data_IF_856179260554
#
_entry.id   IF_856179260554
#
_cell.length_a   1.000
_cell.length_b   1.000
_cell.length_c   1.000
_cell.angle_alpha   90.00
_cell.angle_beta   90.00
_cell.angle_gamma   90.00
#
_symmetry.space_group_name_H-M   'P 1'
#
loop_
_entity.id
_entity.type
_entity.pdbx_description
1 polymer ?
#
# COMPACT_ATOMS: atom_id res chain seq x y z
N UNK A 1 31.08 7.01 19.64
CA UNK A 1 30.13 7.34 19.33
C UNK A 1 30.06 8.45 18.27
N UNK A 2 30.00 7.66 16.74
CA UNK A 2 30.12 8.45 15.51
C UNK A 2 28.40 8.00 15.35
N UNK A 3 27.93 9.12 15.51
CA UNK A 3 26.53 9.32 15.18
C UNK A 3 26.01 8.61 14.02
N UNK A 4 25.55 7.61 13.77
CA UNK A 4 24.85 7.25 12.11
C UNK A 4 23.93 7.84 11.73
N UNK A 5 23.72 9.58 11.95
CA UNK A 5 22.58 9.93 11.62
C UNK A 5 22.56 10.40 10.41
N UNK A 6 20.83 9.69 9.56
CA UNK A 6 20.66 9.89 8.39
C UNK A 6 20.65 10.77 7.96
N UNK A 7 20.14 12.39 8.81
CA UNK A 7 20.49 13.52 8.86
C UNK A 7 21.81 14.12 9.06
N UNK A 8 21.87 14.97 7.57
CA UNK A 8 22.83 16.08 7.63
C UNK A 8 22.25 17.67 7.92
N UNK A 9 22.39 17.27 9.86
CA UNK A 9 22.43 18.52 10.61
C UNK A 9 23.95 19.13 10.82
N UNK A 10 24.17 20.08 10.02
CA UNK A 10 25.48 20.49 9.95
C UNK A 10 25.41 22.22 11.27
N UNK A 11 26.23 21.90 12.23
CA UNK A 11 25.83 23.12 13.08
C UNK A 11 26.39 24.27 12.81
N UNK A 12 25.68 25.53 13.13
CA UNK A 12 24.39 25.44 13.70
C UNK A 12 23.69 25.92 13.02
N UNK A 13 22.93 24.77 12.81
CA UNK A 13 21.56 25.00 12.37
C UNK A 13 20.53 25.76 13.25
N UNK A 14 20.32 27.19 13.11
CA UNK A 14 19.74 27.52 14.28
C UNK A 14 18.14 27.22 13.89
N UNK A 15 17.52 26.93 14.83
CA UNK A 15 16.19 26.60 14.70
C UNK A 15 15.01 27.82 14.46
N UNK A 16 15.83 29.06 14.34
CA UNK A 16 14.74 30.03 13.18
C UNK A 16 14.89 29.82 12.10
N UNK A 17 15.77 29.04 11.45
CA UNK A 17 15.82 28.10 9.94
C UNK A 17 14.41 27.64 9.18
N UNK A 18 14.02 26.98 10.07
CA UNK A 18 12.83 26.49 9.83
C UNK A 18 11.40 27.15 10.00
N UNK A 19 11.65 28.85 10.26
CA UNK A 19 10.62 29.62 9.86
C UNK A 19 10.84 30.13 8.37
N UNK A 20 12.06 29.51 7.87
CA UNK A 20 11.88 30.63 6.26
C UNK A 20 11.25 29.59 5.59
N UNK A 21 10.70 29.93 4.32
CA UNK A 21 9.39 29.37 3.62
C UNK A 21 10.35 28.36 2.16
N UNK A 22 9.63 27.36 2.20
CA UNK A 22 10.49 26.30 1.47
C UNK A 22 11.35 27.00 0.23
N UNK A 23 12.50 27.15 -0.23
CA UNK A 23 13.26 26.96 -1.08
C UNK A 23 12.68 26.61 -2.35
N UNK A 24 11.78 27.41 -3.61
CA UNK A 24 11.67 26.83 -4.77
C UNK A 24 12.57 26.11 -5.39
N UNK A 25 12.34 24.54 -5.67
CA UNK A 25 13.08 24.05 -6.01
C UNK A 25 13.29 24.00 -7.57
N UNK A 26 14.16 23.98 -8.28
CA UNK A 26 14.73 23.37 -9.47
C UNK A 26 14.05 22.49 -10.57
N UNK A 27 13.81 21.42 -9.13
CA UNK A 27 13.30 19.88 -9.90
C UNK A 27 12.41 19.61 -8.53
N UNK A 28 11.50 19.02 -9.17
CA UNK A 28 10.69 18.31 -8.07
C UNK A 28 11.28 17.66 -7.24
N UNK A 29 10.18 17.00 -5.92
CA UNK A 29 10.76 15.66 -4.98
C UNK A 29 11.66 14.76 -5.72
N UNK A 30 12.48 13.92 -5.39
CA UNK A 30 12.97 12.78 -5.75
C UNK A 30 11.80 11.64 -5.26
N UNK A 31 11.53 11.60 -4.04
CA UNK A 31 10.78 10.69 -4.00
C UNK A 31 9.37 10.88 -4.33
N UNK A 32 9.79 9.60 -5.29
CA UNK A 32 7.47 9.62 -6.04
C UNK A 32 6.41 9.47 -5.02
N UNK A 33 5.41 9.57 -6.00
CA UNK A 33 4.04 9.85 -5.18
C UNK A 33 2.83 9.30 -6.07
N UNK A 34 2.79 7.92 -5.56
CA UNK A 34 1.83 7.12 -6.33
C UNK A 34 0.19 7.40 -5.99
N UNK A 35 -0.86 8.20 -6.77
CA UNK A 35 -2.02 8.49 -6.63
C UNK A 35 -3.01 7.27 -6.78
N UNK A 36 -3.84 6.88 -6.28
CA UNK A 36 -5.00 6.44 -6.72
C UNK A 36 -5.70 7.07 -7.10
N UNK A 37 -6.18 6.99 -8.58
CA UNK A 37 -7.70 7.96 -8.94
C UNK A 37 -9.06 6.87 -9.09
N UNK A 38 -9.65 8.20 -8.88
CA UNK A 38 -11.12 7.36 -7.87
C UNK A 38 -11.89 8.40 -8.26
N UNK A 39 -13.51 8.74 -7.61
CA UNK A 39 -14.34 9.45 -7.98
C UNK A 39 -14.36 11.04 -7.77
N UNK A 40 -12.98 11.20 -7.01
CA UNK A 40 -12.81 12.84 -6.75
C UNK A 40 -11.84 13.09 -7.19
N UNK A 41 -11.62 12.11 -8.13
CA UNK A 41 -9.95 12.18 -8.73
C UNK A 41 -9.95 12.09 -10.51
N UNK A 42 -10.99 11.81 -10.80
CA UNK A 42 -11.44 10.77 -11.91
C UNK A 42 -11.27 11.91 -13.34
N UNK A 43 -11.95 13.57 -13.03
CA UNK A 43 -11.58 14.49 -14.21
C UNK A 43 -10.50 14.86 -14.63
N UNK A 44 -10.42 15.08 -15.92
CA UNK A 44 -9.29 15.90 -16.42
C UNK A 44 -8.41 16.60 -16.31
N UNK A 45 -9.31 17.85 -15.40
CA UNK A 45 -8.88 18.56 -14.51
C UNK A 45 -8.08 18.56 -13.36
N UNK A 46 -8.94 17.43 -12.35
CA UNK A 46 -8.54 16.91 -11.34
C UNK A 46 -6.93 16.49 -11.49
N UNK A 47 -7.21 15.70 -12.15
CA UNK A 47 -5.97 14.70 -12.71
C UNK A 47 -4.99 15.71 -13.66
N UNK A 48 -4.77 16.70 -13.83
CA UNK A 48 -3.73 17.73 -14.53
C UNK A 48 -3.28 18.43 -13.09
N UNK A 49 -4.25 18.90 -12.36
CA UNK A 49 -3.45 19.47 -10.78
C UNK A 49 -2.84 18.43 -10.27
N UNK A 50 -3.21 17.05 -10.16
CA UNK A 50 -2.66 16.16 -9.42
C UNK A 50 -0.78 15.90 -9.85
N UNK A 51 -1.19 15.85 -11.23
CA UNK A 51 0.40 15.86 -11.76
C UNK A 51 1.10 16.80 -12.28
N UNK A 52 0.28 18.29 -12.29
CA UNK A 52 0.96 19.16 -11.56
C UNK A 52 1.53 19.77 -10.16
N UNK A 53 1.04 18.69 -9.14
CA UNK A 53 1.08 19.26 -7.27
C UNK A 53 2.59 17.73 -7.25
N UNK A 54 2.45 17.04 -8.13
CA UNK A 54 3.91 15.67 -8.02
C UNK A 54 3.92 14.45 -8.12
N UNK A 55 2.36 14.54 -8.62
CA UNK A 55 1.59 12.89 -8.70
C UNK A 55 2.74 12.05 -9.50
N UNK A 56 3.12 11.03 -9.49
CA UNK A 56 4.49 9.97 -10.25
C UNK A 56 3.52 9.15 -11.14
N UNK A 57 3.00 8.48 -10.52
CA UNK A 57 2.13 6.98 -11.03
C UNK A 57 0.63 7.11 -10.54
N UNK A 58 -0.20 7.18 -11.36
CA UNK A 58 -1.66 6.46 -11.30
C UNK A 58 -1.83 5.23 -11.27
N UNK A 59 -2.43 4.57 -9.75
CA UNK A 59 -3.20 3.22 -9.30
C UNK A 59 -4.39 3.16 -10.09
N UNK A 60 -4.80 2.17 -10.72
CA UNK A 60 -6.30 1.30 -10.24
C UNK A 60 -6.10 0.38 -9.74
N UNK A 61 -7.70 0.77 -8.91
CA UNK A 61 -7.62 -0.21 -8.07
C UNK A 61 -9.25 -1.24 -8.74
N UNK A 62 -8.72 -2.47 -8.55
CA UNK A 62 -10.00 -3.19 -9.56
C UNK A 62 -10.27 -3.81 -8.61
N UNK A 63 -9.80 -3.72 -7.32
CA UNK A 63 -11.64 -3.98 -5.99
C UNK A 63 -12.56 -3.20 -5.71
N UNK A 64 -12.41 -2.20 -6.68
CA UNK A 64 -13.29 -1.05 -6.71
C UNK A 64 -14.06 -0.85 -7.84
N UNK A 65 -15.74 -0.51 -8.66
CA UNK A 65 -15.69 -0.52 -10.01
C UNK A 65 -15.59 -1.63 -10.59
N UNK A 66 -16.05 -1.48 -12.17
CA UNK A 66 -15.24 -2.54 -13.20
C UNK A 66 -14.66 -1.75 -14.09
N UNK A 67 -14.10 -2.43 -15.38
CA UNK A 67 -13.11 -2.04 -16.09
C UNK A 67 -13.52 -1.27 -16.95
N UNK A 68 -15.01 -0.45 -17.14
CA UNK A 68 -14.96 0.49 -18.06
C UNK A 68 -15.14 2.21 -17.30
N UNK A 69 -15.82 1.77 -15.95
CA UNK A 69 -14.61 3.08 -15.30
C UNK A 69 -12.96 3.38 -15.17
N UNK A 70 -12.61 2.00 -14.81
CA UNK A 70 -11.26 2.71 -15.10
C UNK A 70 -10.64 2.78 -16.31
N UNK A 71 -11.61 2.10 -17.46
CA UNK A 71 -10.83 2.70 -18.77
C UNK A 71 -11.49 4.28 -19.04
N UNK A 72 -12.33 4.90 -18.45
CA UNK A 72 -13.05 6.08 -18.46
C UNK A 72 -11.64 7.30 -17.65
N UNK A 73 -11.47 6.53 -16.62
CA UNK A 73 -10.58 7.45 -16.00
C UNK A 73 -9.01 7.18 -16.35
N UNK A 74 -8.53 6.22 -17.32
CA UNK A 74 -7.63 5.95 -17.67
C UNK A 74 -7.37 6.87 -19.05
N UNK A 75 -8.09 7.19 -19.91
CA UNK A 75 -8.58 8.13 -21.48
C UNK A 75 -8.34 9.55 -20.61
N UNK A 76 -8.92 9.84 -19.23
CA UNK A 76 -8.93 11.12 -18.99
C UNK A 76 -7.49 11.41 -18.01
N UNK A 77 -6.93 10.13 -17.97
CA UNK A 77 -4.99 10.34 -17.25
C UNK A 77 -4.06 10.72 -18.88
N UNK A 78 -4.80 10.08 -19.77
CA UNK A 78 -3.97 10.36 -20.64
C UNK A 78 -4.03 11.67 -21.34
N UNK A 79 -5.00 12.12 -21.66
CA UNK A 79 -5.55 13.72 -22.34
C UNK A 79 -4.77 14.78 -20.83
N UNK A 80 -4.84 14.39 -19.65
CA UNK A 80 -4.20 15.72 -18.69
C UNK A 80 -2.69 15.33 -18.62
N UNK A 81 -1.98 13.99 -18.86
CA UNK A 81 -0.60 14.17 -18.91
C UNK A 81 -0.28 14.92 -20.49
N UNK A 82 -0.90 14.24 -21.29
CA UNK A 82 -1.12 15.42 -22.53
C UNK A 82 -0.76 16.71 -22.64
N UNK A 83 -1.85 17.35 -21.79
CA UNK A 83 -1.75 18.40 -21.06
C UNK A 83 -0.96 19.40 -20.66
N UNK A 84 -0.87 18.79 -20.04
CA UNK A 84 0.75 19.00 -19.04
C UNK A 84 1.92 18.81 -19.04
N UNK A 85 2.33 17.79 -20.20
CA UNK A 85 2.98 17.07 -20.82
C UNK A 85 4.59 16.73 -19.81
N UNK A 86 3.58 15.38 -19.11
CA UNK A 86 4.14 14.46 -18.03
C UNK A 86 3.97 13.22 -18.48
N UNK A 87 4.74 12.52 -18.06
CA UNK A 87 5.02 10.83 -18.57
C UNK A 87 4.18 10.48 -17.09
N UNK A 88 3.31 9.34 -17.21
CA UNK A 88 2.37 9.29 -15.71
C UNK A 88 2.45 7.50 -16.14
N UNK A 89 3.35 6.63 -15.47
CA UNK A 89 2.86 5.03 -15.55
C UNK A 89 1.70 4.71 -14.74
N UNK A 90 0.90 3.63 -15.40
CA UNK A 90 -0.04 2.43 -15.07
C UNK A 90 0.05 1.91 -13.87
N UNK A 91 -0.01 1.83 -12.56
CA UNK A 91 -0.36 0.79 -11.96
C UNK A 91 -1.61 0.16 -12.27
N UNK A 92 -1.74 -1.08 -12.09
CA UNK A 92 -2.67 -1.96 -11.98
C UNK A 92 -2.60 -3.13 -10.77
N UNK A 93 -3.38 -2.69 -9.54
CA UNK A 93 -3.43 -3.14 -8.28
C UNK A 93 -4.76 -4.46 -7.82
N UNK A 94 -3.86 -5.31 -8.16
CA UNK A 94 -4.77 -6.56 -8.68
C UNK A 94 -5.80 -6.65 -6.80
N UNK A 95 -6.84 -7.48 -6.77
CA UNK A 95 -7.82 -8.00 -5.40
C UNK A 95 -6.83 -8.65 -5.04
N UNK A 96 -6.41 -9.73 -5.14
CA UNK A 96 -5.79 -10.72 -4.56
C UNK A 96 -6.99 -11.88 -3.30
N UNK A 97 -6.28 -12.56 -2.38
CA UNK A 97 -7.08 -13.13 -1.40
C UNK A 97 -7.54 -12.81 -0.70
N UNK A 98 -8.63 -12.06 -0.73
CA UNK A 98 -9.28 -11.77 0.31
C UNK A 98 -11.00 -12.25 0.62
N UNK A 99 -10.92 -11.78 1.84
CA UNK A 99 -12.55 -12.91 2.54
C UNK A 99 -13.07 -11.72 2.70
N UNK A 100 -14.81 -11.38 1.75
CA UNK A 100 -15.37 -10.63 1.92
C UNK A 100 -16.50 -10.90 2.93
N UNK A 101 -16.90 -10.37 4.11
CA UNK A 101 -18.18 -10.33 4.58
C UNK A 101 -19.21 -10.08 3.70
N UNK A 102 -20.31 -10.77 3.39
CA UNK A 102 -21.59 -9.94 2.56
C UNK A 102 -22.70 -9.92 3.75
N UNK A 103 -22.88 -8.76 3.26
CA UNK A 103 -23.84 -8.16 4.26
C UNK A 103 -24.81 -7.35 2.52
N UNK A 104 -25.72 -8.68 2.65
CA UNK A 104 -27.17 -8.16 1.47
C UNK A 104 -27.98 -7.64 1.69
N UNK A 105 -28.25 -7.08 3.25
CA UNK A 105 -29.42 -5.52 3.51
C UNK A 105 -28.59 -4.80 3.27
N UNK A 106 -26.77 -4.08 2.74
CA UNK A 106 -26.45 -3.05 3.49
C UNK A 106 -26.69 -2.21 4.44
N UNK A 107 -27.73 -2.64 5.18
CA UNK A 107 -27.73 -1.92 6.50
C UNK A 107 -26.50 -1.71 7.47
N UNK A 108 -26.71 -0.87 8.75
CA UNK A 108 -25.91 -1.36 9.50
C UNK A 108 -26.05 -2.38 10.44
N UNK A 109 -24.71 -2.60 11.20
CA UNK A 109 -25.13 -4.05 12.05
C UNK A 109 -24.28 -3.62 13.37
N UNK A 110 -24.85 -3.29 14.42
CA UNK A 110 -24.33 -2.86 15.35
C UNK A 110 -23.41 -4.06 16.10
N UNK A 111 -22.12 -4.41 16.40
CA UNK A 111 -22.08 -5.48 17.31
C UNK A 111 -21.30 -5.07 18.68
N UNK A 112 -21.63 -5.28 19.53
CA UNK A 112 -21.11 -4.87 20.81
C UNK A 112 -20.40 -6.13 21.81
N UNK A 113 -18.94 -5.00 22.02
CA UNK A 113 -17.77 -5.63 22.71
C UNK A 113 -18.26 -6.21 24.11
N UNK A 114 -17.85 -7.73 24.47
CA UNK A 114 -18.27 -8.81 24.93
C UNK A 114 -19.20 -9.86 24.77
N UNK A 115 -20.17 -9.47 23.34
CA UNK A 115 -20.70 -10.35 23.01
C UNK A 115 -20.24 -11.51 22.13
N UNK A 116 -20.90 -12.11 21.41
CA UNK A 116 -20.38 -13.44 20.57
C UNK A 116 -21.10 -13.09 19.00
N UNK A 117 -20.39 -13.39 18.78
CA UNK A 117 -20.71 -13.54 16.62
C UNK A 117 -20.28 -14.89 15.65
N UNK A 118 -21.53 -15.30 15.37
CA UNK A 118 -21.20 -16.39 14.79
C UNK A 118 -20.70 -15.86 13.11
N UNK A 119 -19.33 -16.09 12.67
CA UNK A 119 -18.64 -16.24 11.20
C UNK A 119 -19.32 -17.64 10.25
N UNK A 120 -20.10 -17.45 9.06
CA UNK A 120 -20.86 -18.68 8.64
C UNK A 120 -20.60 -18.70 6.81
N UNK A 121 -19.92 -19.48 6.44
CA UNK A 121 -20.07 -19.66 5.07
C UNK A 121 -21.51 -19.66 4.13
N UNK A 122 -22.34 -20.04 5.11
CA UNK A 122 -23.93 -19.77 4.58
C UNK A 122 -24.24 -18.69 4.47
N UNK A 123 -23.99 -17.92 2.69
CA UNK A 123 -24.58 -16.88 1.97
C UNK A 123 -25.74 -16.81 2.51
N UNK A 124 -27.13 -17.91 2.71
CA UNK A 124 -28.41 -17.62 3.02
C UNK A 124 -28.79 -17.25 4.18
N UNK A 125 -27.83 -16.97 5.17
CA UNK A 125 -28.31 -16.54 6.77
C UNK A 125 -28.34 -14.81 5.98
N UNK A 126 -29.00 -14.10 7.12
CA UNK A 126 -29.35 -12.75 6.80
C UNK A 126 -28.58 -12.16 7.81
N UNK A 127 -27.52 -11.11 7.61
CA UNK A 127 -25.95 -10.71 8.35
C UNK A 127 -27.01 -9.88 9.59
N UNK A 128 -26.47 -10.05 10.41
CA UNK A 128 -27.08 -9.98 11.98
C UNK A 128 -25.99 -9.28 12.68
N UNK A 129 -26.45 -9.00 14.58
CA UNK A 129 -25.07 -9.04 15.36
C UNK A 129 -25.01 -10.17 15.62
N UNK A 130 -25.60 -11.45 15.36
CA UNK A 130 -25.41 -12.59 16.03
C UNK A 130 -24.53 -13.74 14.54
N UNK A 131 -24.94 -13.10 13.31
CA UNK A 131 -24.53 -14.03 12.67
C UNK A 131 -23.78 -12.93 10.87
N UNK A 132 -22.48 -13.31 10.74
CA UNK A 132 -21.95 -12.58 9.97
C UNK A 132 -21.42 -13.74 8.50
N UNK A 133 -22.12 -13.90 7.66
CA UNK A 133 -21.86 -14.64 6.58
C UNK A 133 -20.93 -14.13 5.59
N UNK A 134 -20.24 -15.01 5.27
CA UNK A 134 -18.57 -14.72 4.88
C UNK A 134 -18.46 -15.58 3.31
N UNK A 135 -18.01 -15.22 2.18
CA UNK A 135 -17.63 -15.64 0.88
C UNK A 135 -16.08 -16.78 0.36
N UNK A 136 -16.13 -17.41 1.64
CA UNK A 136 -14.33 -18.26 2.30
C UNK A 136 -15.00 -19.79 3.06
N UNK A 137 -15.27 -20.57 2.48
CA UNK A 137 -15.91 -21.63 3.14
C UNK A 137 -15.21 -22.24 3.84
N UNK A 138 -13.47 -22.45 3.74
CA UNK A 138 -12.75 -23.29 4.40
C UNK A 138 -12.04 -22.36 5.88
N UNK A 139 -12.86 -21.23 6.24
CA UNK A 139 -12.39 -20.57 7.47
C UNK A 139 -12.43 -21.51 8.93
N UNK A 140 -12.75 -22.24 9.26
CA UNK A 140 -13.29 -23.39 10.37
C UNK A 140 -11.85 -23.64 9.98
N UNK A 141 -11.30 -24.23 9.07
CA UNK A 141 -10.38 -25.09 8.93
C UNK A 141 -9.37 -24.72 9.04
N UNK A 142 -8.89 -23.32 9.24
CA UNK A 142 -7.73 -22.67 8.72
C UNK A 142 -7.06 -21.84 10.17
N UNK A 143 -8.56 -21.33 10.87
CA UNK A 143 -8.62 -20.65 12.08
C UNK A 143 -8.68 -21.80 13.59
N UNK A 144 -7.60 -21.73 14.69
CA UNK A 144 -8.52 -22.03 15.81
C UNK A 144 -8.37 -20.90 17.03
N UNK A 145 -8.83 -21.34 18.07
CA UNK A 145 -9.31 -20.83 19.34
C UNK A 145 -8.01 -20.07 19.77
N UNK A 146 -8.15 -18.83 19.88
CA UNK A 146 -7.08 -17.63 20.29
C UNK A 146 -6.65 -16.84 19.13
N UNK A 147 -7.00 -17.28 17.69
CA UNK A 147 -6.77 -16.63 16.76
C UNK A 147 -7.59 -15.27 16.92
N UNK A 148 -6.97 -13.95 16.04
CA UNK A 148 -7.40 -12.80 16.02
C UNK A 148 -8.15 -12.26 14.44
N UNK A 149 -9.78 -12.32 14.77
CA UNK A 149 -9.94 -11.98 13.22
C UNK A 149 -10.28 -10.35 13.37
N UNK A 150 -9.69 -9.35 12.07
CA UNK A 150 -10.76 -7.94 12.21
C UNK A 150 -11.22 -8.14 11.23
N UNK A 151 -12.46 -7.35 11.12
CA UNK A 151 -13.33 -6.79 10.02
C UNK A 151 -13.17 -5.14 9.84
N UNK A 152 -13.18 -4.95 8.77
CA UNK A 152 -13.41 -3.58 8.49
C UNK A 152 -13.87 -2.88 6.93
N UNK A 153 -14.31 -1.69 6.52
CA UNK A 153 -14.41 -1.36 5.88
C UNK A 153 -13.12 -1.38 4.61
N UNK A 154 -13.36 -2.00 3.46
CA UNK A 154 -12.41 -2.03 2.31
C UNK A 154 -11.80 -0.71 2.16
N UNK A 155 -10.35 -0.87 2.42
CA UNK A 155 -9.62 0.97 2.21
C UNK A 155 -10.41 1.70 4.07
N UNK A 156 -9.81 0.84 4.95
CA UNK A 156 -10.23 1.23 6.46
C UNK A 156 -9.44 2.54 6.65
N UNK A 157 -9.96 3.33 7.49
CA UNK A 157 -8.93 4.71 8.14
C UNK A 157 -8.57 4.45 9.04
N UNK A 158 -8.71 3.58 10.16
CA UNK A 158 -8.08 3.21 11.34
C UNK A 158 -9.03 4.03 12.39
N UNK A 159 -10.37 4.37 12.14
CA UNK A 159 -11.62 4.61 13.27
C UNK A 159 -12.35 3.39 13.96
N UNK A 160 -11.75 3.39 14.61
CA UNK A 160 -12.46 2.36 15.91
C UNK A 160 -14.09 1.61 15.97
N UNK A 161 -14.34 3.10 15.68
CA UNK A 161 -16.02 2.51 15.91
C UNK A 161 -16.85 1.75 14.53
N UNK A 162 -15.17 1.55 13.58
CA UNK A 162 -15.81 1.09 12.28
C UNK A 162 -15.36 0.37 11.69
N UNK A 163 -14.43 -0.45 12.75
CA UNK A 163 -13.63 -2.09 12.67
C UNK A 163 -13.79 -2.73 13.81
N UNK A 164 -13.80 -3.93 13.66
CA UNK A 164 -14.55 -5.00 14.71
C UNK A 164 -13.35 -5.84 14.75
N UNK A 165 -12.75 -6.58 15.80
CA UNK A 165 -11.81 -6.90 16.61
C UNK A 165 -12.82 -8.15 16.93
N UNK A 166 -11.70 -9.65 16.66
CA UNK A 166 -12.86 -10.41 17.02
C UNK A 166 -11.77 -11.69 17.61
N UNK A 167 -12.15 -11.93 19.10
CA UNK A 167 -11.15 -13.91 19.04
C UNK A 167 -11.91 -14.96 18.56
N UNK A 168 -11.35 -16.06 18.08
CA UNK A 168 -11.60 -17.30 18.10
C UNK A 168 -12.01 -18.23 19.57
N UNK A 169 -13.59 -18.54 19.43
CA UNK A 169 -13.78 -19.01 21.02
C UNK A 169 -13.60 -20.52 20.95
N UNK A 170 -14.36 -20.89 19.40
CA UNK A 170 -14.40 -22.10 19.15
C UNK A 170 -15.04 -22.20 17.62
N UNK A 171 -14.74 -23.68 16.92
CA UNK A 171 -15.14 -23.81 15.62
C UNK A 171 -16.47 -25.22 15.68
N UNK A 172 -17.39 -25.14 14.94
CA UNK A 172 -18.50 -25.92 14.81
C UNK A 172 -19.14 -25.99 13.67
N UNK A 173 -18.60 -27.35 13.38
CA UNK A 173 -18.34 -27.64 11.92
C UNK A 173 -17.84 -26.49 11.18
N UNK A 174 -18.80 -25.98 9.79
CA UNK A 174 -18.14 -24.75 9.24
C UNK A 174 -18.12 -23.67 10.02
N UNK A 175 -18.43 -23.20 11.09
CA UNK A 175 -18.95 -22.31 11.88
C UNK A 175 -18.07 -22.09 12.50
N UNK A 176 -17.60 -20.42 12.43
CA UNK A 176 -16.10 -20.12 13.74
C UNK A 176 -17.19 -18.80 14.58
N UNK A 177 -17.42 -19.27 15.74
CA UNK A 177 -17.64 -18.52 16.61
C UNK A 177 -16.96 -17.87 17.74
N UNK A 178 -16.93 -16.50 17.65
CA UNK A 178 -16.02 -14.95 18.19
C UNK A 178 -16.29 -14.91 19.09
N UNK A 179 -15.68 -14.27 19.67
CA UNK A 179 -15.93 -13.48 21.23
C UNK A 179 -15.78 -11.44 20.64
N UNK A 180 -16.55 -10.79 21.07
CA UNK A 180 -16.51 -9.54 19.99
C UNK A 180 -15.65 -8.38 21.32
N UNK A 181 -14.59 -8.10 20.52
CA UNK A 181 -13.32 -7.67 21.52
C UNK A 181 -13.82 -6.17 21.78
N UNK A 182 -14.16 -5.37 20.79
CA UNK A 182 -14.89 -3.98 20.78
C UNK A 182 -16.00 -3.50 20.28
N UNK A 183 -17.02 -2.70 20.90
CA UNK A 183 -18.04 -2.35 20.26
C UNK A 183 -17.77 -1.76 18.89
N UNK A 184 -18.42 -1.98 17.88
CA UNK A 184 -18.24 -0.99 16.63
C UNK A 184 -19.96 -1.21 15.54
N UNK A 185 -19.66 -0.26 14.46
CA UNK A 185 -20.95 -0.64 13.67
C UNK A 185 -20.32 -1.01 11.95
N UNK A 186 -20.77 -2.00 11.40
CA UNK A 186 -20.35 -2.11 9.92
C UNK A 186 -21.92 -2.19 9.70
N UNK A 187 -21.57 -0.56 8.71
CA UNK A 187 -22.20 -0.13 7.78
C UNK A 187 -21.91 -0.44 6.36
N UNK A 188 -22.85 -0.51 5.23
CA UNK A 188 -22.66 -0.85 4.01
C UNK A 188 -22.39 -2.09 3.40
N UNK A 189 -22.73 -2.33 2.40
CA UNK A 189 -22.29 -4.02 1.23
C UNK A 189 -21.73 -4.83 1.78
N UNK A 190 -19.97 -4.54 1.83
CA UNK A 190 -18.88 -5.36 1.96
C UNK A 190 -18.45 -4.61 3.25
N UNK A 191 -17.21 -5.87 3.17
CA UNK A 191 -16.54 -5.36 4.64
C UNK A 191 -15.18 -6.59 4.30
N UNK A 192 -14.01 -6.78 4.70
CA UNK A 192 -13.04 -7.50 4.30
C UNK A 192 -12.85 -8.19 5.75
N UNK A 193 -12.52 -9.39 5.97
CA UNK A 193 -12.53 -9.90 6.33
C UNK A 193 -10.76 -10.93 6.49
N UNK A 194 -9.62 -10.32 7.86
CA UNK A 194 -8.29 -10.65 7.77
C UNK A 194 -8.52 -11.51 9.19
N UNK A 195 -7.82 -12.90 8.82
CA UNK A 195 -6.82 -13.37 10.06
C UNK A 195 -5.32 -13.01 10.71
N UNK A 196 -5.33 -12.36 11.25
CA UNK A 196 -4.06 -12.39 11.51
C UNK A 196 -3.07 -13.81 11.79
N UNK A 197 -1.70 -13.65 11.64
CA UNK A 197 -0.99 -14.79 11.53
C UNK A 197 -1.63 -15.95 11.00
N UNK A 198 -1.97 -16.00 9.79
CA UNK A 198 -2.56 -17.46 9.09
C UNK A 198 -2.72 -17.43 7.96
N UNK A 199 -2.57 -18.50 7.59
CA UNK A 199 -2.18 -18.88 6.05
C UNK A 199 -3.44 -19.29 5.62
N UNK A 200 -4.05 -18.05 4.73
CA UNK A 200 -5.50 -18.44 3.68
C UNK A 200 -5.15 -19.24 2.40
N UNK A 201 -5.78 -20.45 1.90
CA UNK A 201 -5.53 -21.33 0.99
C UNK A 201 -6.02 -20.56 -0.03
N UNK A 202 -6.51 -19.67 -0.33
CA UNK A 202 -6.33 -18.53 -1.83
C UNK A 202 -5.52 -18.53 -2.48
N UNK A 203 -5.53 -18.62 -3.86
CA UNK A 203 -4.51 -18.55 -4.87
C UNK A 203 -4.70 -16.55 -4.98
N UNK A 204 -3.00 -16.58 -5.06
CA UNK A 204 -2.95 -14.94 -5.03
C UNK A 204 -3.24 -14.14 -6.02
N UNK A 205 -3.85 -15.07 -7.05
CA UNK A 205 -3.97 -14.39 -8.56
C UNK A 205 -5.65 -15.00 -8.26
N UNK A 206 -6.50 -14.29 -8.15
CA UNK A 206 -8.23 -14.61 -8.72
C UNK A 206 -7.67 -14.82 -9.71
N UNK A 207 -9.41 -15.58 -10.18
CA UNK A 207 -9.89 -15.48 -11.75
C UNK A 207 -10.19 -14.25 -12.53
N UNK A 208 -10.49 -13.49 -11.88
CA UNK A 208 -11.18 -12.22 -11.96
C UNK A 208 -9.68 -11.13 -12.20
N UNK A 209 -8.55 -11.45 -11.05
CA UNK A 209 -7.43 -11.04 -11.38
C UNK A 209 -6.48 -11.07 -12.73
N UNK A 210 -7.21 -12.54 -13.24
CA UNK A 210 -6.27 -12.95 -14.30
C UNK A 210 -7.16 -12.50 -15.59
N UNK A 211 -8.39 -12.12 -15.42
CA UNK A 211 -9.32 -11.92 -16.70
C UNK A 211 -8.93 -10.58 -17.11
N UNK A 212 -8.63 -9.20 -15.66
CA UNK A 212 -8.96 -8.39 -15.83
C UNK A 212 -7.36 -7.86 -16.40
N UNK A 213 -5.96 -8.49 -15.95
CA UNK A 213 -4.65 -8.65 -16.51
C UNK A 213 -4.27 -8.53 -18.14
N UNK A 214 -5.10 -9.63 -18.54
CA UNK A 214 -5.58 -10.40 -19.82
C UNK A 214 -6.40 -9.78 -20.69
N UNK A 215 -6.85 -8.99 -20.23
CA UNK A 215 -7.90 -7.84 -21.25
C UNK A 215 -7.43 -6.20 -21.00
N UNK A 216 -7.68 -5.85 -19.91
CA UNK A 216 -7.61 -4.37 -19.32
C UNK A 216 -6.17 -4.06 -19.54
N UNK A 217 -5.44 -5.00 -18.75
CA UNK A 217 -4.11 -4.58 -18.77
C UNK A 217 -3.02 -4.81 -19.64
N UNK A 218 -3.68 -5.83 -20.99
CA UNK A 218 -2.83 -6.10 -22.30
C UNK A 218 -3.28 -4.77 -23.15
N UNK A 219 -4.60 -4.83 -23.37
CA UNK A 219 -5.14 -3.74 -23.76
C UNK A 219 -4.33 -1.96 -23.62
N UNK A 220 -4.26 -1.62 -22.61
CA UNK A 220 -3.48 -0.51 -21.92
C UNK A 220 -2.32 -0.34 -21.69
N UNK A 221 -1.04 -1.58 -21.83
CA UNK A 221 0.12 -1.55 -21.97
C UNK A 221 0.15 -1.48 -20.56
N UNK A 222 0.06 -1.89 -19.70
CA UNK A 222 0.23 -1.31 -17.95
C UNK A 222 1.73 -1.43 -17.40
N UNK A 223 2.51 -0.62 -17.03
CA UNK A 223 3.55 -0.28 -16.87
C UNK A 223 3.95 -1.14 -15.47
N UNK A 224 3.07 -1.27 -14.55
CA UNK A 224 3.24 -1.95 -13.15
C UNK A 224 2.28 -3.09 -13.05
N UNK A 225 1.84 -4.44 -12.26
CA UNK A 225 1.27 -4.81 -11.23
C UNK A 225 1.42 -4.71 -10.13
N UNK A 226 1.02 -4.21 -9.30
CA UNK A 226 0.79 -4.14 -8.02
C UNK A 226 0.23 -5.59 -7.40
N UNK A 227 1.36 -6.46 -7.00
CA UNK A 227 0.50 -7.83 -6.36
C UNK A 227 0.05 -7.93 -5.27
N UNK A 228 -1.35 -7.72 -4.66
CA UNK A 228 -2.19 -8.10 -3.79
C UNK A 228 -1.42 -9.36 -3.07
N UNK A 229 -1.71 -9.21 -1.47
CA UNK A 229 -1.09 -9.82 -0.41
C UNK A 229 0.19 -11.15 -0.74
N UNK A 230 1.02 -10.46 -1.41
CA UNK A 230 2.44 -11.64 -1.70
C UNK A 230 3.25 -12.08 -0.41
N UNK A 231 3.05 -13.27 -0.33
CA UNK A 231 3.36 -14.67 0.52
C UNK A 231 4.59 -15.28 0.10
N UNK A 232 5.22 -15.57 -1.05
CA UNK A 232 6.12 -16.16 -1.08
C UNK A 232 7.26 -15.83 -2.65
N UNK A 233 8.06 -16.02 -2.92
CA UNK A 233 8.41 -16.29 -3.98
C UNK A 233 7.72 -16.54 -5.41
N UNK A 234 7.31 -17.65 -5.13
CA UNK A 234 6.50 -18.78 -6.19
C UNK A 234 5.16 -17.68 -6.61
N UNK A 235 4.80 -17.03 -5.88
CA UNK A 235 3.54 -15.85 -6.24
C UNK A 235 3.94 -15.08 -7.42
N UNK A 236 5.03 -14.79 -7.17
CA UNK A 236 5.69 -13.44 -8.34
C UNK A 236 6.14 -14.28 -9.43
N UNK A 237 6.49 -15.78 -9.38
CA UNK A 237 6.82 -16.23 -10.50
C UNK A 237 5.57 -16.83 -11.57
N UNK A 238 4.50 -16.91 -10.61
CA UNK A 238 3.28 -17.29 -11.41
C UNK A 238 2.95 -16.02 -11.92
N UNK A 239 2.62 -14.56 -11.14
CA UNK A 239 2.34 -13.34 -11.81
C UNK A 239 3.52 -13.06 -13.30
N UNK A 240 4.88 -13.65 -12.80
CA UNK A 240 6.00 -13.32 -14.36
C UNK A 240 5.10 -14.55 -15.50
N UNK A 241 5.47 -15.74 -15.30
CA UNK A 241 5.08 -16.99 -15.90
C UNK A 241 3.73 -16.12 -16.68
N UNK A 242 2.56 -16.18 -16.00
CA UNK A 242 1.72 -15.04 -16.61
C UNK A 242 1.23 -14.05 -17.52
N UNK A 243 2.11 -12.83 -16.97
CA UNK A 243 2.29 -11.87 -18.18
C UNK A 243 3.34 -12.25 -19.07
N UNK A 244 4.33 -13.62 -19.12
CA UNK A 244 5.08 -13.42 -20.56
C UNK A 244 4.06 -14.58 -21.60
N UNK A 245 2.95 -15.16 -20.94
CA UNK A 245 1.76 -15.98 -21.48
C UNK A 245 0.79 -15.27 -22.51
N UNK A 246 0.69 -13.68 -22.03
CA UNK A 246 -0.15 -13.01 -22.78
C UNK A 246 0.80 -11.77 -23.26
N UNK A 247 2.03 -12.27 -23.71
CA UNK A 247 2.79 -10.70 -24.50
C UNK A 247 3.16 -9.46 -23.54
N UNK A 248 3.22 -9.33 -22.11
CA UNK A 248 3.33 -8.63 -21.09
C UNK A 248 4.43 -8.75 -20.40
N UNK A 249 5.56 -9.06 -21.04
CA UNK A 249 6.94 -9.39 -20.25
C UNK A 249 7.64 -8.24 -19.59
N UNK A 250 7.15 -6.69 -19.88
CA UNK A 250 7.83 -5.83 -19.64
C UNK A 250 7.55 -4.96 -18.41
N UNK A 251 5.81 -5.39 -18.43
CA UNK A 251 5.26 -5.17 -16.97
C UNK A 251 5.93 -5.27 -15.33
N UNK A 252 6.40 -4.20 -14.91
CA UNK A 252 6.67 -4.68 -13.40
C UNK A 252 6.19 -5.29 -12.35
N UNK A 253 6.88 -6.19 -11.83
CA UNK A 253 5.71 -6.73 -10.60
C UNK A 253 6.17 -6.32 -9.48
N UNK A 254 5.54 -5.59 -8.82
CA UNK A 254 5.86 -4.70 -7.38
C UNK A 254 4.67 -6.05 -6.53
N UNK A 255 5.61 -6.33 -5.78
CA UNK A 255 4.80 -7.55 -4.55
C UNK A 255 4.24 -6.48 -3.34
N UNK A 256 2.90 -6.55 -3.10
CA UNK A 256 2.48 -5.72 -1.76
C UNK A 256 2.92 -6.76 -0.51
N UNK A 257 3.92 -6.54 0.44
CA UNK A 257 3.57 -7.49 1.87
C UNK A 257 3.22 -6.85 2.51
N UNK A 258 1.77 -7.63 2.80
CA UNK A 258 0.82 -7.17 3.73
C UNK A 258 0.57 -7.85 5.35
N UNK A 259 1.53 -9.45 4.97
CA UNK A 259 0.85 -10.07 6.32
C UNK A 259 2.65 -10.90 6.86
N UNK A 260 2.30 -11.15 7.46
CA UNK A 260 3.33 -12.10 8.44
C UNK A 260 4.06 -13.07 7.38
N UNK A 261 3.80 -13.77 6.80
CA UNK A 261 4.18 -15.04 5.36
C UNK A 261 5.10 -13.72 4.35
N UNK A 262 4.42 -12.84 3.97
CA UNK A 262 5.09 -11.68 3.49
C UNK A 262 6.60 -11.39 3.85
N UNK A 263 6.41 -11.12 5.28
CA UNK A 263 7.78 -10.74 5.30
C UNK A 263 8.66 -11.91 6.50
N UNK A 264 8.38 -12.82 6.76
CA UNK A 264 8.97 -14.45 6.76
C UNK A 264 10.00 -14.17 5.91
N UNK A 265 9.46 -14.60 4.16
CA UNK A 265 9.53 -15.17 3.08
C UNK A 265 9.97 -13.42 1.94
N UNK A 266 10.26 -12.17 3.09
CA UNK A 266 10.51 -11.22 2.36
C UNK A 266 11.82 -11.35 1.26
N UNK A 267 12.83 -11.55 1.60
CA UNK A 267 14.00 -12.04 1.13
C UNK A 267 14.22 -12.88 0.08
N UNK A 268 13.43 -13.82 -0.53
CA UNK A 268 13.00 -14.59 -1.82
C UNK A 268 11.98 -13.41 -1.87
N UNK A 269 11.28 -13.16 -1.94
CA UNK A 269 10.13 -12.44 -2.53
C UNK A 269 10.90 -11.13 -3.41
N UNK A 270 11.82 -9.91 -2.40
CA UNK A 270 12.51 -9.56 -2.84
C UNK A 270 13.36 -9.94 -4.17
N UNK A 271 14.04 -10.97 -4.01
CA UNK A 271 14.72 -11.44 -5.40
C UNK A 271 13.84 -11.43 -6.51
N UNK A 272 13.01 -12.07 -6.64
CA UNK A 272 11.99 -12.48 -7.65
C UNK A 272 10.89 -11.16 -8.25
N UNK A 273 11.13 -9.98 -7.23
CA UNK A 273 10.06 -9.09 -7.72
C UNK A 273 10.72 -7.87 -8.13
N UNK A 274 10.36 -6.43 -8.83
CA UNK A 274 11.04 -5.97 -9.41
C UNK A 274 10.77 -4.64 -8.28
N UNK A 275 10.20 -4.20 -7.77
CA UNK A 275 9.92 -3.60 -6.46
C UNK A 275 8.93 -4.10 -5.31
N UNK A 276 9.03 -3.30 -4.14
CA UNK A 276 8.28 -3.75 -3.20
C UNK A 276 7.25 -2.46 -2.75
N UNK A 277 6.06 -3.12 -2.16
CA UNK A 277 5.15 -2.26 -1.44
C UNK A 277 5.01 -2.37 0.14
N UNK A 278 5.52 -1.82 0.87
CA UNK A 278 4.77 -2.34 2.24
C UNK A 278 3.80 -1.43 2.52
N UNK A 279 2.98 -2.92 2.42
CA UNK A 279 1.60 -1.90 2.79
C UNK A 279 1.35 -1.71 4.81
N UNK A 280 1.53 -0.77 5.28
CA UNK A 280 1.40 -0.73 6.56
C UNK A 280 -0.13 -0.67 7.57
N UNK A 281 -1.29 -0.38 6.71
CA UNK A 281 -2.46 -0.58 6.80
C UNK A 281 -2.53 -2.32 7.47
N UNK A 282 -2.11 -2.89 6.23
CA UNK A 282 -2.31 -4.05 6.38
C UNK A 282 -2.10 -5.05 7.58
N UNK A 283 -0.31 -4.64 7.20
CA UNK A 283 0.74 -4.93 8.44
C UNK A 283 0.11 -4.76 10.00
N UNK A 284 -0.17 -3.54 9.99
CA UNK A 284 -1.05 -3.00 11.26
C UNK A 284 -2.04 -3.58 11.76
N UNK A 285 -3.08 -4.63 10.62
CA UNK A 285 -3.73 -5.62 11.37
C UNK A 285 -3.33 -6.93 11.81
N UNK A 286 -2.24 -7.14 10.72
CA UNK A 286 -1.61 -8.78 11.29
C UNK A 286 -0.41 -8.90 12.34
N UNK A 287 0.02 -7.62 12.85
CA UNK A 287 1.26 -7.45 13.58
C UNK A 287 1.01 -6.67 14.75
N UNK A 288 1.30 -6.59 16.11
CA UNK A 288 1.17 -5.82 16.77
C UNK A 288 2.09 -4.40 16.58
N UNK A 289 1.32 -3.45 16.66
CA UNK A 289 1.24 -2.31 16.26
C UNK A 289 2.52 -1.47 17.19
N UNK A 290 3.73 -1.99 17.80
CA UNK A 290 4.54 -1.47 18.44
C UNK A 290 5.81 -2.69 17.52
N UNK A 291 5.44 -3.42 16.54
CA UNK A 291 6.53 -4.32 15.95
C UNK A 291 6.14 -3.87 13.75
N UNK A 292 5.42 -2.34 13.96
CA UNK A 292 5.11 -2.66 12.24
C UNK A 292 6.30 -1.14 11.74
N UNK A 293 6.85 -0.61 13.16
CA UNK A 293 8.12 0.38 12.24
C UNK A 293 9.37 -0.52 11.98
N UNK A 294 9.44 -1.45 12.93
CA UNK A 294 10.65 -2.38 12.62
C UNK A 294 10.78 -2.99 10.97
N UNK A 295 9.45 -3.60 10.39
CA UNK A 295 8.94 -3.91 8.89
C UNK A 295 9.39 -3.15 8.22
N UNK A 296 8.82 -1.82 8.11
CA UNK A 296 9.42 -0.61 7.49
C UNK A 296 10.56 -0.49 7.26
N UNK A 297 11.25 -0.02 7.70
CA UNK A 297 13.07 0.01 8.37
C UNK A 297 13.55 -1.22 8.01
N UNK A 298 13.60 -2.18 8.40
CA UNK A 298 14.19 -3.23 7.56
C UNK A 298 14.19 -4.00 6.08
N UNK A 299 12.77 -3.13 5.99
CA UNK A 299 12.25 -3.86 4.23
C UNK A 299 13.04 -2.68 3.40
N UNK A 300 12.76 -1.72 3.75
CA UNK A 300 12.59 -0.21 3.26
C UNK A 300 14.76 -0.43 2.98
N UNK A 301 15.39 -0.62 4.33
CA UNK A 301 16.70 -0.72 3.61
C UNK A 301 16.99 -2.26 3.14
N UNK A 302 16.74 -3.62 2.88
CA UNK A 302 16.72 -4.45 2.19
C UNK A 302 17.01 -4.05 0.44
N UNK A 303 15.35 -3.29 -0.29
CA UNK A 303 14.93 -2.85 -0.99
C UNK A 303 16.61 -2.05 -1.29
N UNK A 304 16.74 -1.38 -0.83
CA UNK A 304 17.70 -0.51 -1.16
C UNK A 304 19.13 -0.98 -1.22
N UNK A 305 19.61 -1.76 -0.51
CA UNK A 305 20.52 -2.48 -0.29
C UNK A 305 20.88 -3.35 -2.04
N UNK A 306 19.31 -3.83 -2.21
CA UNK A 306 19.48 -4.43 -3.49
C UNK A 306 19.37 -3.39 -4.99
N UNK A 307 18.70 -2.39 -4.69
CA UNK A 307 18.90 -1.59 -5.53
C UNK A 307 17.62 -1.21 -6.45
N UNK A 308 16.53 -2.30 -5.55
CA UNK A 308 15.04 -2.10 -6.04
C UNK A 308 13.92 -1.02 -5.58
N UNK A 309 13.49 -1.14 -6.23
CA UNK A 309 12.48 0.21 -5.51
C UNK A 309 11.15 -0.34 -4.29
N UNK A 310 11.39 0.93 -3.54
CA UNK A 310 10.30 0.56 -2.10
C UNK A 310 9.49 1.93 -2.33
N UNK A 311 7.89 1.14 -1.85
CA UNK A 311 7.37 2.38 -1.40
C UNK A 311 6.29 2.22 -0.25
N UNK A 312 5.85 3.25 0.55
CA UNK A 312 5.17 2.90 1.57
C UNK A 312 3.99 3.43 1.61
N UNK A 313 2.77 2.76 2.10
CA UNK A 313 1.25 3.38 2.22
C UNK A 313 0.66 3.86 3.44
N UNK A 314 -0.36 4.44 3.90
CA UNK A 314 -0.85 4.45 4.78
C UNK A 314 -0.04 5.96 5.58
N UNK A 315 -0.02 6.66 4.88
CA UNK A 315 0.66 7.93 5.35
C UNK A 315 -0.15 9.21 5.94
N UNK A 316 -1.46 9.43 5.46
CA UNK A 316 -2.14 11.03 5.91
C UNK A 316 -3.72 10.34 5.65
N UNK A 317 -4.17 9.58 6.38
CA UNK A 317 -5.60 8.87 6.46
C UNK A 317 -6.28 10.24 6.65
N UNK A 318 -5.91 11.07 8.19
CA UNK A 318 -6.75 12.40 8.10
C UNK A 318 -7.29 13.07 6.71
N UNK A 319 -6.55 13.12 6.20
CA UNK A 319 -6.75 14.29 4.69
C UNK A 319 -8.03 13.82 3.76
N UNK A 320 -8.32 12.80 4.24
CA UNK A 320 -9.23 11.76 3.54
C UNK A 320 -11.08 13.13 3.67
N UNK A 321 -10.83 13.48 4.96
CA UNK A 321 -12.01 14.37 5.09
C UNK A 321 -10.91 15.86 5.59
N UNK A 322 -9.62 15.87 5.65
CA UNK A 322 -9.41 17.34 6.00
C UNK A 322 -8.09 18.04 5.45
N UNK A 323 -8.08 19.06 5.16
CA UNK A 323 -6.96 20.00 4.08
C UNK A 323 -6.15 19.25 4.81
N UNK A 324 -5.50 19.03 5.89
CA UNK A 324 -4.14 19.22 6.43
C UNK A 324 -4.04 17.85 7.51
N UNK A 325 -2.94 17.00 7.26
CA UNK A 325 -2.45 16.11 8.02
C UNK A 325 -2.39 16.38 9.43
N UNK A 326 -1.95 15.31 10.32
CA UNK A 326 -1.56 15.49 11.82
C UNK A 326 -0.58 15.63 11.58
N UNK A 327 0.12 16.23 12.84
CA UNK A 327 1.42 16.43 12.90
C UNK A 327 2.37 15.02 13.37
N UNK A 328 1.27 13.67 13.42
CA UNK A 328 1.76 12.42 13.72
C UNK A 328 2.33 12.03 12.35
N UNK A 329 1.49 12.38 11.11
CA UNK A 329 1.09 11.98 9.88
C UNK A 329 2.42 12.89 8.55
N UNK A 330 2.27 13.65 9.20
CA UNK A 330 3.44 14.59 8.64
C UNK A 330 4.85 14.54 9.05
N UNK A 331 5.06 14.01 10.56
CA UNK A 331 6.28 13.56 10.61
C UNK A 331 6.66 11.90 10.26
N UNK A 332 5.36 10.79 10.28
CA UNK A 332 5.32 9.82 9.37
C UNK A 332 5.94 9.93 8.18
N UNK A 333 5.41 10.97 7.50
CA UNK A 333 5.77 10.82 6.26
C UNK A 333 7.31 11.14 5.58
N UNK A 334 7.91 12.10 6.40
CA UNK A 334 9.58 12.66 6.74
C UNK A 334 10.38 11.39 7.17
N UNK A 335 9.82 10.49 8.07
CA UNK A 335 10.65 9.32 8.80
C UNK A 335 11.03 8.22 7.25
N UNK A 336 9.81 8.35 6.62
CA UNK A 336 9.45 7.15 5.38
C UNK A 336 10.98 7.79 4.05
N UNK A 337 10.56 8.88 4.17
CA UNK A 337 11.70 9.68 3.50
C UNK A 337 13.24 9.61 4.10
N UNK A 338 13.21 9.65 5.27
CA UNK A 338 14.98 9.59 5.68
C UNK A 338 15.13 8.29 6.02
N UNK A 339 13.97 6.97 6.09
CA UNK A 339 14.57 5.90 5.48
C UNK A 339 14.93 4.76 4.84
N UNK A 340 14.54 5.95 3.77
CA UNK A 340 14.95 5.83 1.88
C UNK A 340 14.13 5.38 1.61
N UNK A 341 12.71 5.23 1.60
CA UNK A 341 11.87 4.97 0.55
C UNK A 341 11.66 5.52 -0.55
N UNK A 342 11.30 5.01 -2.14
CA UNK A 342 11.47 5.80 -3.55
C UNK A 342 9.91 6.44 -3.83
N UNK A 343 9.12 5.94 -3.21
CA UNK A 343 7.72 6.33 -3.27
C UNK A 343 6.77 6.46 -1.85
N UNK A 344 5.89 6.90 -2.27
CA UNK A 344 5.11 7.13 -1.58
C UNK A 344 3.79 7.08 -2.14
N UNK A 345 2.61 5.76 -1.55
CA UNK A 345 1.26 5.67 -2.07
C UNK A 345 0.53 6.22 -1.16
N UNK A 346 -0.63 7.21 -1.96
CA UNK A 346 -1.69 7.63 -1.55
C UNK A 346 -3.00 7.24 -1.86
N UNK A 347 -3.65 6.11 -1.01
CA UNK A 347 -4.96 5.32 -1.85
C UNK A 347 -6.14 6.03 -1.49
N UNK A 348 -7.00 6.40 -0.44
CA UNK A 348 -8.44 6.85 0.08
C UNK A 348 -8.28 8.36 -0.30
N UNK A 349 -6.76 8.44 0.11
CA UNK A 349 -6.93 10.39 0.21
C UNK A 349 -7.24 10.94 -1.39
N UNK A 350 -6.62 10.09 -2.10
CA UNK A 350 -6.89 10.70 -3.69
C UNK A 350 -7.60 9.91 -4.44
N UNK A 351 -8.10 8.87 -4.27
CA UNK A 351 -9.48 7.83 -4.90
C UNK A 351 -11.00 8.93 -4.08
N UNK A 352 -10.74 8.97 -3.24
CA UNK A 352 -11.87 9.95 -2.27
C UNK A 352 -11.77 10.73 -1.47
N UNK A 353 -11.21 11.01 -1.05
CA UNK A 353 -10.99 12.33 -0.55
C UNK A 353 -11.74 13.41 -0.78
N UNK A 354 -11.99 13.95 0.21
CA UNK A 354 -12.43 15.64 -0.53
C UNK A 354 -11.17 16.64 -1.14
N UNK A 355 -9.85 16.64 -0.69
CA UNK A 355 -8.82 17.24 -1.29
C UNK A 355 -7.46 16.37 -1.73
N UNK A 356 -8.23 15.39 -2.87
CA UNK A 356 -6.73 14.83 -3.57
C UNK A 356 -5.54 15.74 -4.02
N UNK A 357 -5.65 16.80 -4.93
CA UNK A 357 -4.71 17.66 -5.27
C UNK A 357 -3.69 17.85 -4.09
N UNK A 358 -4.47 18.49 -2.59
CA UNK A 358 -3.87 18.88 -1.68
C UNK A 358 -3.03 17.77 -0.93
N UNK A 359 -3.21 16.84 -0.86
CA UNK A 359 -3.05 15.27 -0.29
C UNK A 359 -1.35 15.64 -1.39
N UNK A 360 -2.01 15.15 -2.29
CA UNK A 360 -0.12 14.79 -3.57
C UNK A 360 0.44 16.28 -3.29
N UNK A 361 0.18 17.59 -2.92
CA UNK A 361 0.64 18.65 -2.50
C UNK A 361 1.64 18.71 -1.68
N UNK A 362 0.91 18.37 -0.49
CA UNK A 362 1.44 18.21 1.22
C UNK A 362 2.45 17.41 1.45
N UNK A 363 1.77 16.03 0.79
CA UNK A 363 2.82 15.05 0.76
C UNK A 363 4.32 15.48 -0.13
N UNK A 364 4.28 15.47 -0.80
CA UNK A 364 5.44 16.50 -1.86
C UNK A 364 5.98 17.04 -1.25
N UNK A 365 5.38 18.23 -0.57
CA UNK A 365 6.38 19.17 0.12
C UNK A 365 7.09 18.78 1.34
N UNK A 366 6.25 18.24 2.53
CA UNK A 366 7.17 17.09 2.96
C UNK A 366 8.32 16.47 2.97
N UNK A 367 8.35 15.28 1.64
CA UNK A 367 9.19 14.92 1.14
C UNK A 367 10.29 15.35 0.90
N UNK A 368 10.03 16.61 0.09
CA UNK A 368 10.98 17.59 -0.28
C UNK A 368 12.03 18.49 0.51
N UNK A 369 11.29 18.74 1.78
CA UNK A 369 11.84 19.13 3.11
C UNK A 369 12.67 18.20 3.55
N UNK A 370 12.05 16.47 3.67
CA UNK A 370 12.62 15.80 4.36
C UNK A 370 13.92 15.31 3.85
N UNK A 371 13.61 15.83 2.36
CA UNK A 371 14.91 15.15 1.58
C UNK A 371 16.19 16.64 1.18
N UNK A 372 16.19 17.31 1.89
CA UNK A 372 17.12 18.76 2.16
C UNK A 372 18.42 18.30 3.57
N UNK A 373 17.91 17.62 4.57
CA UNK A 373 18.01 16.78 5.45
C UNK A 373 18.88 15.45 5.33
N UNK A 374 18.16 14.75 4.13
CA UNK A 374 18.81 13.20 3.71
C UNK A 374 20.51 13.43 3.95
N UNK A 375 21.10 12.62 4.31
CA UNK A 375 22.68 12.35 3.97
C UNK A 375 22.97 11.56 3.03
N UNK A 376 22.83 12.17 1.67
CA UNK A 376 23.28 11.13 0.51
C UNK A 376 25.24 10.83 0.50
N UNK A 377 25.63 11.30 0.94
CA UNK A 377 27.20 10.73 0.80
C UNK A 377 27.15 9.81 2.18
N UNK A 378 26.59 9.86 3.33
CA UNK A 378 26.74 8.63 4.08
C UNK A 378 25.75 7.36 3.91
N UNK A 379 24.69 7.45 2.74
CA UNK A 379 23.79 6.47 2.16
C UNK A 379 24.82 5.79 1.18
N UNK A 380 25.42 6.49 0.71
CA UNK A 380 26.17 6.13 -1.20
C UNK A 380 27.30 4.95 -0.09
N UNK A 381 28.15 5.55 0.79
CA UNK A 381 29.41 4.95 1.39
C UNK A 381 28.94 3.39 1.94
N UNK A 382 27.37 3.45 2.70
CA UNK A 382 26.52 2.34 3.26
C UNK A 382 26.61 1.32 1.93
N UNK A 383 25.86 1.67 0.95
CA UNK A 383 25.76 1.10 -0.25
C UNK A 383 27.32 0.25 -0.91
N UNK A 384 27.86 1.17 -1.36
CA UNK A 384 29.31 1.14 -1.75
C UNK A 384 30.09 0.00 -1.21
N UNK A 385 29.68 0.03 0.42
CA UNK A 385 30.44 -1.12 1.20
C UNK A 385 29.68 -1.90 1.10
N UNK A 386 28.42 -2.38 0.78
CA UNK A 386 27.62 -3.74 0.93
C UNK A 386 27.75 -4.24 -0.78
N UNK A 387 27.82 -4.13 -1.46
CA UNK A 387 28.08 -4.48 -2.77
C UNK A 387 29.53 -5.03 -2.60
N UNK A 388 30.34 -3.99 -2.09
CA UNK A 388 32.04 -4.82 -2.42
C UNK A 388 32.43 -4.23 -3.47
N UNK A 389 34.01 -4.82 -3.11
CA UNK A 389 34.86 -4.99 -4.47
C UNK A 389 35.50 -6.03 -4.95
N UNK A 390 35.02 -6.97 -5.96
CA UNK A 390 35.10 -6.25 -6.97
C UNK A 390 33.63 -5.57 -7.44
N UNK A 391 32.73 -4.61 -8.20
CA UNK A 391 31.88 -4.28 -8.57
C UNK A 391 31.47 -4.60 -9.82
N UNK A 392 30.18 -4.95 -10.58
CA UNK A 392 30.26 -5.15 -11.73
C UNK A 392 30.42 -3.89 -12.85
N UNK A 393 30.89 -4.13 -14.04
CA UNK A 393 31.65 -3.33 -15.13
C UNK A 393 29.95 -1.61 -15.07
N UNK A 394 29.22 -2.12 -14.90
CA UNK A 394 27.51 -1.24 -15.05
C UNK A 394 27.84 -0.55 -13.39
N UNK A 395 27.85 -0.77 -12.64
CA UNK A 395 27.35 -0.57 -11.01
C UNK A 395 29.02 0.35 -10.67
N UNK A 396 30.14 -0.05 -11.40
CA UNK A 396 31.51 0.88 -11.20
C UNK A 396 31.31 2.04 -11.84
N UNK A 397 30.66 1.89 -13.06
CA UNK A 397 30.52 3.15 -14.09
C UNK A 397 29.36 4.23 -13.26
N UNK A 398 28.52 3.49 -12.96
CA UNK A 398 26.96 4.54 -12.00
C UNK A 398 27.91 4.98 -10.61
N UNK A 399 28.38 4.18 -9.78
CA UNK A 399 29.36 4.63 -8.94
C UNK A 399 30.43 5.41 -8.74
N UNK A 400 31.08 5.45 -9.67
CA UNK A 400 31.64 6.67 -10.65
C UNK A 400 31.48 7.88 -11.10
N UNK A 401 29.76 7.87 -11.90
CA UNK A 401 29.27 8.97 -11.86
C UNK A 401 28.95 10.01 -10.65
N UNK A 402 28.25 8.98 -9.66
CA UNK A 402 27.90 9.94 -8.59
C UNK A 402 28.97 10.33 -7.60
N UNK A 403 30.48 10.39 -7.39
CA UNK A 403 30.95 10.73 -7.11
C UNK A 403 31.67 12.05 -7.57
N UNK A 404 31.02 11.95 -9.17
CA UNK A 404 31.82 13.37 -9.70
C UNK A 404 30.75 14.22 -9.76
N UNK A 405 29.65 14.31 -9.04
CA UNK A 405 28.58 15.36 -8.83
C UNK A 405 29.02 15.82 -7.33
#
# INVERSE_FOLDING_TARGET
>A
MQGGNHMLLEEPVRLASVLAPAKPKVFPSLTKIVGTLGPNSHSVEVIEECLTAGMSVARFDFSWKDATYHQETLDNLRKAAQNVKKLCPIMLDTVGPEIQVHNSTGGAIELIGGNHVTITPDLSKAPSADILPIKFGDLAKVVKKGDTLFIGQYLFTGSETTSLWLEVTETSGAEVICYVKNTATLSGPIFTLHVSQVHISMPTLSEYDKQVISTWGLQNSVDIISLSHTRSSEDVRELRAFLKSHDLQDTQIYAKVENAEGLEHFDEILQEADGIIISRGDLGIDLPPERVFMSQKTGIHKCNMAGKPVIITRVVDSMIDNLRPTRAEATDVANAVLDGTDGILLGAETLRGQYPVDAVRTVGRICAEAETVYNQSLHFKKVVRHVGEPMVHEESVASSAFVLQ
#
